data_IF_785295568398
#
_entry.id   IF_785295568398
#
_cell.length_a   1.000
_cell.length_b   1.000
_cell.length_c   1.000
_cell.angle_alpha   90.00
_cell.angle_beta   90.00
_cell.angle_gamma   90.00
#
_symmetry.space_group_name_H-M   'P 1'
#
loop_
_entity.id
_entity.type
_entity.pdbx_description
1 polymer ?
#
# COMPACT_ATOMS: atom_id res chain seq x y z
N UNK A 1 -23.88 4.23 -23.36
CA UNK A 1 -24.94 3.90 -22.26
C UNK A 1 -23.68 2.64 -21.52
N UNK A 2 -23.40 2.73 -20.78
CA UNK A 2 -22.41 1.80 -19.70
C UNK A 2 -23.65 0.87 -19.09
N UNK A 3 -24.07 0.13 -18.97
CA UNK A 3 -24.53 -0.81 -18.03
C UNK A 3 -23.36 -0.89 -16.67
N UNK A 4 -24.21 0.12 -15.54
CA UNK A 4 -23.87 -0.26 -14.17
C UNK A 4 -24.24 -1.71 -13.67
N UNK A 5 -23.55 -2.84 -14.26
CA UNK A 5 -23.75 -3.92 -13.50
C UNK A 5 -23.05 -3.77 -12.02
N UNK A 6 -24.21 -4.60 -11.47
CA UNK A 6 -23.84 -4.66 -10.06
C UNK A 6 -22.73 -4.94 -9.25
N UNK A 7 -22.90 -4.12 -7.97
CA UNK A 7 -21.11 -4.50 -7.67
C UNK A 7 -21.41 -5.96 -7.30
N UNK A 8 -19.61 -6.41 -8.12
CA UNK A 8 -19.66 -7.74 -7.99
C UNK A 8 -18.82 -7.66 -6.77
N UNK A 9 -19.44 -8.96 -5.44
CA UNK A 9 -19.36 -9.04 -4.41
C UNK A 9 -17.82 -10.12 -4.68
N UNK A 10 -16.83 -9.37 -4.25
CA UNK A 10 -15.63 -10.15 -4.17
C UNK A 10 -15.57 -11.11 -2.96
N UNK A 11 -14.84 -12.50 -3.18
CA UNK A 11 -14.94 -12.87 -1.75
C UNK A 11 -13.60 -12.49 -1.20
N UNK A 12 -13.65 -12.72 0.14
CA UNK A 12 -13.43 -11.87 1.59
C UNK A 12 -11.76 -13.49 1.27
N UNK A 13 -10.59 -12.52 1.72
CA UNK A 13 -9.40 -13.51 2.13
C UNK A 13 -9.41 -13.35 3.47
N UNK A 14 -8.35 -14.59 4.71
CA UNK A 14 -7.77 -14.94 5.52
C UNK A 14 -7.33 -14.00 5.64
N UNK A 15 -6.96 -13.27 7.26
CA UNK A 15 -5.97 -12.93 7.49
C UNK A 15 -3.96 -13.86 7.35
N UNK A 16 -3.35 -13.21 7.16
CA UNK A 16 -2.33 -13.64 6.83
C UNK A 16 -1.26 -13.68 8.05
N UNK A 17 -1.71 -13.37 9.05
CA UNK A 17 -0.74 -12.65 10.24
C UNK A 17 -0.16 -13.90 11.02
N UNK A 18 -0.28 -15.39 11.02
CA UNK A 18 -0.64 -16.31 11.10
C UNK A 18 0.30 -17.25 10.76
N UNK A 19 0.39 -17.19 9.63
CA UNK A 19 0.70 -17.94 8.69
C UNK A 19 2.73 -18.19 9.03
N UNK A 20 3.03 -19.08 8.84
CA UNK A 20 5.37 -19.30 9.42
C UNK A 20 5.39 -18.62 8.17
N UNK A 21 5.25 -18.09 7.41
CA UNK A 21 6.12 -17.18 6.48
C UNK A 21 5.98 -15.73 6.29
N UNK A 22 5.05 -15.48 7.37
CA UNK A 22 4.39 -13.78 7.51
C UNK A 22 5.08 -13.77 9.01
N UNK A 23 5.20 -14.64 9.56
CA UNK A 23 5.78 -14.96 11.21
C UNK A 23 7.57 -14.17 10.74
N UNK A 24 7.85 -15.58 9.99
CA UNK A 24 9.54 -15.46 9.72
C UNK A 24 9.44 -13.77 8.91
N UNK A 25 8.99 -13.25 8.23
CA UNK A 25 8.88 -12.21 8.02
C UNK A 25 8.86 -11.12 9.17
N UNK A 26 7.97 -10.77 10.04
CA UNK A 26 7.67 -10.38 10.68
C UNK A 26 9.10 -10.13 12.02
N UNK A 27 9.41 -11.02 12.50
CA UNK A 27 10.65 -11.70 13.00
C UNK A 27 12.45 -10.96 12.43
N UNK A 28 11.91 -10.58 11.46
CA UNK A 28 12.94 -9.88 10.64
C UNK A 28 12.77 -8.68 10.21
N UNK A 29 11.90 -7.64 10.37
CA UNK A 29 11.40 -6.35 10.34
C UNK A 29 11.25 -6.43 11.80
N UNK A 30 12.30 -6.24 12.42
CA UNK A 30 12.63 -6.02 13.93
C UNK A 30 14.21 -4.44 14.25
N UNK A 31 14.13 -3.71 14.08
CA UNK A 31 15.26 -2.37 14.21
C UNK A 31 16.81 -3.31 15.20
N UNK A 32 16.63 -4.17 15.32
CA UNK A 32 17.49 -4.84 16.40
C UNK A 32 18.19 -6.10 14.92
N UNK A 33 17.68 -6.39 14.40
CA UNK A 33 17.56 -7.70 13.61
C UNK A 33 18.11 -7.07 12.22
N UNK A 34 19.80 -7.01 12.30
CA UNK A 34 20.84 -6.80 11.01
C UNK A 34 21.17 -8.12 10.26
N UNK A 35 20.97 -8.29 8.93
CA UNK A 35 21.05 -6.91 8.45
C UNK A 35 19.61 -6.39 7.63
N UNK A 36 19.16 -5.64 7.76
CA UNK A 36 17.62 -4.86 7.35
C UNK A 36 17.82 -4.74 5.60
N UNK A 37 18.62 -5.27 4.47
CA UNK A 37 18.14 -4.43 3.44
C UNK A 37 17.41 -5.45 2.68
N UNK A 38 16.09 -5.34 2.41
CA UNK A 38 15.79 -6.04 0.95
C UNK A 38 14.08 -7.01 2.09
N UNK A 39 14.03 -6.92 3.12
CA UNK A 39 12.93 -7.45 4.24
C UNK A 39 11.89 -6.76 4.07
N UNK A 40 11.72 -5.69 4.43
CA UNK A 40 10.29 -4.37 4.10
C UNK A 40 9.67 -5.11 2.93
N UNK A 41 10.32 -4.69 1.76
CA UNK A 41 9.77 -4.90 0.52
C UNK A 41 9.34 -6.21 -0.10
N UNK A 42 10.26 -7.33 0.07
CA UNK A 42 9.22 -8.42 0.22
C UNK A 42 8.31 -8.71 1.31
N UNK A 43 8.57 -8.38 2.34
CA UNK A 43 7.28 -8.44 3.13
C UNK A 43 6.08 -8.08 2.16
N UNK A 44 6.36 -7.13 1.43
CA UNK A 44 4.95 -5.81 0.88
C UNK A 44 4.55 -6.72 -0.37
N UNK A 45 5.89 -7.16 -0.93
CA UNK A 45 5.27 -7.90 -1.96
C UNK A 45 4.64 -9.22 -2.06
N UNK A 46 4.90 -10.25 -1.06
CA UNK A 46 4.42 -11.28 -0.35
C UNK A 46 2.76 -10.51 -0.06
N UNK A 47 2.29 -9.69 0.73
CA UNK A 47 1.91 -9.20 1.75
C UNK A 47 0.28 -9.32 0.95
N UNK A 48 0.83 -8.06 -0.37
CA UNK A 48 0.20 -7.90 -2.00
C UNK A 48 -0.30 -9.48 -2.22
N UNK A 49 0.34 -10.38 -2.58
CA UNK A 49 0.04 -11.41 -3.35
C UNK A 49 -1.17 -12.61 -2.82
N UNK A 50 -1.24 -12.30 -0.76
CA UNK A 50 -2.40 -12.67 -0.04
C UNK A 50 -3.37 -12.45 -0.69
N UNK A 51 -3.71 -10.48 -0.55
CA UNK A 51 -4.81 -10.15 -0.96
C UNK A 51 -5.09 -9.60 -2.19
N UNK A 52 -4.39 -9.85 -3.34
CA UNK A 52 -4.92 -10.24 -4.54
C UNK A 52 -4.20 -11.60 -5.13
N UNK A 53 -4.62 -11.99 -5.75
CA UNK A 53 -4.19 -13.68 -6.54
C UNK A 53 -3.80 -13.29 -8.09
N UNK A 54 -3.18 -13.67 -8.50
CA UNK A 54 -2.73 -13.38 -10.00
C UNK A 54 -3.67 -14.25 -10.79
N UNK A 55 -4.76 -15.21 -10.80
CA UNK A 55 -5.80 -15.90 -11.39
C UNK A 55 -7.07 -14.55 -11.48
N UNK A 56 -6.61 -13.65 -10.31
CA UNK A 56 -7.77 -12.75 -10.60
C UNK A 56 -7.43 -11.33 -11.41
N UNK A 57 -6.79 -11.52 -12.61
CA UNK A 57 -5.62 -10.59 -13.07
C UNK A 57 -4.90 -9.80 -12.64
N UNK A 58 -4.29 -9.56 -11.34
CA UNK A 58 -3.35 -9.16 -11.05
C UNK A 58 -1.79 -9.69 -11.21
N UNK A 59 -0.95 -8.91 -10.88
CA UNK A 59 0.58 -8.60 -11.48
C UNK A 59 0.74 -8.09 -10.54
N UNK A 60 2.22 -8.38 -10.52
CA UNK A 60 3.25 -7.63 -8.98
C UNK A 60 4.84 -7.40 -9.42
N UNK A 61 4.95 -6.13 -9.32
CA UNK A 61 6.10 -5.85 -9.85
C UNK A 61 7.21 -5.00 -8.72
N UNK A 62 8.45 -4.92 -8.79
CA UNK A 62 9.40 -3.98 -7.96
C UNK A 62 10.32 -3.16 -9.10
N UNK A 63 10.39 -2.28 -8.43
CA UNK A 63 11.16 -1.51 -9.13
C UNK A 63 12.27 -0.59 -8.16
N UNK A 64 13.12 -0.51 -8.54
CA UNK A 64 14.02 0.27 -7.54
C UNK A 64 14.04 2.04 -7.29
N UNK A 65 13.58 2.48 -5.83
CA UNK A 65 13.36 4.14 -6.32
C UNK A 65 14.57 4.90 -6.67
N UNK A 66 14.00 5.80 -7.35
CA UNK A 66 15.25 6.28 -8.12
C UNK A 66 14.88 7.59 -7.71
N UNK A 67 14.37 8.23 -6.58
CA UNK A 67 14.12 10.01 -6.42
C UNK A 67 15.42 10.07 -5.04
N UNK A 68 15.55 8.57 -4.42
CA UNK A 68 16.52 9.45 -3.41
C UNK A 68 18.08 8.28 -3.93
N UNK A 69 19.05 9.35 -3.56
CA UNK A 69 20.65 8.81 -3.61
C UNK A 69 20.79 7.51 -2.86
N UNK A 70 22.18 7.14 -3.18
CA UNK A 70 22.44 5.75 -2.71
C UNK A 70 21.71 5.16 -1.46
N UNK A 71 22.50 5.73 -0.18
CA UNK A 71 21.89 5.56 0.91
C UNK A 71 20.89 5.60 1.51
N UNK A 72 19.46 5.40 0.42
CA UNK A 72 18.40 5.65 1.03
C UNK A 72 17.76 4.99 0.11
N UNK A 73 18.25 4.13 -0.98
CA UNK A 73 17.81 3.27 -1.99
C UNK A 73 16.85 1.99 -1.46
N UNK A 74 15.30 2.23 -1.78
CA UNK A 74 14.88 1.15 -1.18
C UNK A 74 14.32 0.24 -2.69
N UNK A 75 13.31 -0.89 -2.48
CA UNK A 75 12.44 -0.64 -3.86
C UNK A 75 11.07 -0.56 -3.64
N UNK A 76 10.52 -0.45 -4.33
CA UNK A 76 9.22 0.23 -3.95
C UNK A 76 8.32 -1.07 -5.26
N UNK A 77 7.29 -1.37 -4.23
CA UNK A 77 6.25 -2.51 -5.14
C UNK A 77 5.28 -2.10 -5.43
N UNK A 78 4.77 -2.55 -7.06
CA UNK A 78 3.21 -2.31 -7.53
C UNK A 78 2.91 -3.40 -7.33
N UNK A 79 1.10 -3.07 -7.60
CA UNK A 79 0.39 -4.18 -7.92
C UNK A 79 -0.62 -3.51 -9.15
N UNK A 80 -0.50 -4.39 -10.22
CA UNK A 80 -0.83 -4.27 -11.61
C UNK A 80 -2.83 -5.14 -11.64
N UNK A 81 -3.59 -4.33 -11.77
CA UNK A 81 -4.61 -4.76 -12.10
C UNK A 81 -4.54 -4.81 -14.01
N UNK A 82 -5.21 -6.31 -14.05
CA UNK A 82 -5.33 -6.38 -15.81
C UNK A 82 -6.75 -6.43 -16.13
N UNK A 83 -6.99 -5.96 -17.01
CA UNK A 83 -8.51 -5.54 -17.26
C UNK A 83 -8.66 -5.09 -18.46
N UNK A 84 -9.60 -5.58 -19.53
CA UNK A 84 -10.39 -5.27 -20.71
C UNK A 84 -8.49 -5.34 -21.75
N UNK A 85 -7.70 -5.86 -21.50
CA UNK A 85 -6.70 -6.30 -22.12
C UNK A 85 -5.39 -4.55 -22.19
N UNK A 86 -5.60 -4.01 -21.08
CA UNK A 86 -4.94 -3.15 -20.78
C UNK A 86 -4.48 -3.43 -18.91
N UNK A 87 -3.29 -3.09 -18.76
CA UNK A 87 -2.49 -3.05 -17.68
C UNK A 87 -2.06 -2.08 -16.78
N UNK A 88 -3.15 -1.56 -15.57
CA UNK A 88 -2.92 -0.50 -14.91
C UNK A 88 -2.49 -0.87 -13.27
N UNK A 89 -1.06 0.29 -12.93
CA UNK A 89 -0.78 0.26 -11.61
C UNK A 89 -1.99 0.91 -10.70
N UNK A 90 -2.57 0.01 -9.90
CA UNK A 90 -3.54 -0.06 -8.51
C UNK A 90 -3.33 0.16 -7.35
N UNK A 91 -2.14 0.18 -6.95
CA UNK A 91 -1.97 0.20 -5.65
C UNK A 91 -0.06 0.35 -5.40
N UNK A 92 0.48 1.51 -5.24
CA UNK A 92 2.21 1.21 -5.15
C UNK A 92 2.14 1.41 -3.54
N UNK A 93 3.61 0.83 -3.07
CA UNK A 93 4.14 0.63 -1.77
C UNK A 93 5.78 1.27 -1.68
N UNK A 94 5.87 2.19 -1.02
CA UNK A 94 6.91 3.16 -0.87
C UNK A 94 7.11 2.32 0.95
N UNK A 95 8.54 1.20 0.56
CA UNK A 95 8.64 0.33 1.64
C UNK A 95 10.47 0.86 1.81
N UNK A 96 10.52 1.51 2.91
CA UNK A 96 11.51 1.70 3.39
C UNK A 96 11.78 1.11 5.00
N UNK A 97 13.47 0.92 4.81
CA UNK A 97 14.21 0.37 5.73
C UNK A 97 13.58 1.46 7.25
N UNK A 98 13.57 0.88 8.62
CA UNK A 98 13.51 1.56 9.65
C UNK A 98 14.78 2.68 9.58
N UNK A 99 14.66 3.80 9.98
CA UNK A 99 15.64 5.09 10.17
C UNK A 99 16.81 4.42 10.97
N UNK A 100 17.90 5.35 11.12
CA UNK A 100 19.27 5.19 11.99
C UNK A 100 18.94 5.24 13.27
N UNK A 101 17.98 6.35 13.82
CA UNK A 101 17.61 5.68 15.15
C UNK A 101 15.85 5.39 15.20
N UNK A 102 15.73 4.40 16.10
CA UNK A 102 14.98 3.43 16.10
C UNK A 102 14.30 3.62 18.34
N UNK A 103 14.72 4.56 18.59
CA UNK A 103 14.00 4.73 19.88
C UNK A 103 12.78 4.45 20.03
N UNK A 104 11.84 4.03 21.05
CA UNK A 104 10.79 3.81 21.36
C UNK A 104 10.07 5.01 21.14
N UNK A 105 9.12 4.88 19.92
CA UNK A 105 8.19 6.22 19.79
C UNK A 105 9.14 7.01 18.64
N UNK A 106 9.90 7.03 18.06
CA UNK A 106 10.60 7.26 16.91
C UNK A 106 9.57 7.70 15.84
N UNK A 107 8.67 6.88 15.84
CA UNK A 107 7.50 6.80 14.80
C UNK A 107 6.80 8.15 15.03
N UNK A 108 6.99 8.73 16.10
CA UNK A 108 6.24 10.40 16.34
C UNK A 108 6.99 11.33 15.26
N UNK A 109 8.66 11.26 15.61
CA UNK A 109 9.08 12.09 14.93
C UNK A 109 9.75 12.17 13.70
N UNK A 110 9.43 10.61 12.95
CA UNK A 110 10.16 10.48 11.57
C UNK A 110 9.18 11.60 10.82
N UNK A 111 9.55 11.81 9.58
CA UNK A 111 9.27 12.68 8.53
C UNK A 111 8.44 11.95 7.69
N UNK A 112 6.84 11.07 8.08
CA UNK A 112 5.98 11.05 7.38
C UNK A 112 5.71 11.45 6.02
N UNK A 113 5.72 13.15 6.09
CA UNK A 113 5.67 14.04 5.09
C UNK A 113 6.20 13.84 3.68
N UNK A 114 7.63 13.12 3.96
CA UNK A 114 8.92 13.64 2.84
C UNK A 114 8.40 12.17 2.28
N UNK A 115 7.90 11.11 2.97
CA UNK A 115 7.80 9.53 2.54
C UNK A 115 6.23 9.50 1.90
N UNK A 116 5.57 10.16 2.36
CA UNK A 116 4.07 10.71 1.43
C UNK A 116 4.25 10.86 -0.03
N UNK A 117 5.32 12.26 -0.07
CA UNK A 117 5.30 13.24 -1.02
C UNK A 117 6.32 12.57 -2.06
N UNK A 118 7.16 11.59 -1.69
CA UNK A 118 7.67 10.59 -2.72
C UNK A 118 6.62 9.16 -3.46
N UNK A 119 6.24 8.90 -1.97
CA UNK A 119 5.24 7.88 -3.25
C UNK A 119 4.05 8.73 -4.34
N UNK A 120 3.48 9.69 -3.59
CA UNK A 120 3.01 10.89 -4.43
C UNK A 120 3.77 10.58 -5.59
N UNK A 121 5.22 11.75 -5.84
CA UNK A 121 5.90 11.45 -7.17
C UNK A 121 5.98 10.58 -7.60
N UNK A 122 5.74 9.21 -6.75
CA UNK A 122 6.18 7.84 -8.34
C UNK A 122 4.30 7.67 -8.50
N UNK A 123 3.25 7.50 -8.08
CA UNK A 123 2.43 7.40 -8.57
C UNK A 123 1.75 8.30 -9.78
N UNK A 124 2.42 9.79 -9.24
CA UNK A 124 1.87 11.13 -10.17
C UNK A 124 2.91 10.63 -11.46
N UNK A 125 4.60 9.98 -11.66
CA UNK A 125 5.71 9.78 -12.39
C UNK A 125 5.15 8.59 -13.44
N UNK A 126 3.93 7.47 -12.65
CA UNK A 126 3.58 6.29 -13.08
C UNK A 126 2.48 7.09 -14.03
N UNK A 127 2.85 6.52 -15.57
CA UNK A 127 1.62 6.98 -16.28
C UNK A 127 0.18 5.69 -15.78
N UNK A 128 0.64 4.83 -15.97
CA UNK A 128 -0.34 3.59 -15.61
C UNK A 128 -1.14 4.04 -13.96
N UNK A 129 -0.39 4.26 -12.95
CA UNK A 129 -1.42 4.97 -12.16
C UNK A 129 -2.17 6.34 -12.50
N UNK A 130 -1.77 7.26 -13.37
CA UNK A 130 -2.18 8.44 -13.54
C UNK A 130 -3.61 8.69 -14.58
N UNK A 131 -3.15 8.08 -15.71
CA UNK A 131 -4.42 7.68 -16.60
C UNK A 131 -5.14 6.47 -16.39
N UNK A 132 -5.55 6.50 -15.16
CA UNK A 132 -6.19 5.46 -14.35
C UNK A 132 -7.63 5.25 -15.02
N UNK A 133 -8.47 4.55 -14.77
CA UNK A 133 -9.99 4.60 -14.81
C UNK A 133 -10.53 5.05 -14.00
N UNK A 134 -9.55 4.37 -12.55
CA UNK A 134 -10.11 4.49 -11.33
C UNK A 134 -8.93 4.86 -10.26
N UNK A 135 -9.75 4.83 -8.97
CA UNK A 135 -8.19 5.15 -7.36
C UNK A 135 -7.65 4.20 -7.39
N UNK A 136 -6.57 5.17 -7.52
CA UNK A 136 -5.46 4.31 -6.71
C UNK A 136 -5.10 4.20 -5.40
N UNK A 137 -4.20 3.42 -4.73
CA UNK A 137 -4.03 3.23 -3.58
C UNK A 137 -2.45 3.34 -3.23
N UNK A 138 -1.73 4.00 -2.12
CA UNK A 138 -0.56 4.30 -1.92
C UNK A 138 -0.63 3.62 -0.35
N UNK A 139 0.41 3.00 -0.08
CA UNK A 139 0.90 2.71 0.76
C UNK A 139 2.48 2.51 1.44
N UNK A 140 2.72 3.39 2.76
CA UNK A 140 3.82 4.00 3.29
C UNK A 140 4.31 3.17 4.02
N UNK A 141 4.98 2.29 4.12
CA UNK A 141 5.81 1.23 4.90
C UNK A 141 7.18 1.48 5.45
N UNK A 142 7.69 2.33 6.71
CA UNK A 142 8.98 2.52 7.09
C UNK A 142 9.10 1.27 8.23
N UNK A 143 9.91 0.42 8.28
CA UNK A 143 10.38 -0.73 8.84
C UNK A 143 9.10 -1.48 9.10
N UNK A 144 8.68 -1.35 10.57
CA UNK A 144 7.20 -2.06 10.98
C UNK A 144 6.29 -1.10 11.02
N UNK A 145 6.18 0.03 10.91
CA UNK A 145 4.99 1.38 10.56
C UNK A 145 4.31 1.28 9.29
N UNK A 146 3.23 1.16 9.18
CA UNK A 146 3.20 1.39 8.03
C UNK A 146 1.23 2.51 8.24
N UNK A 147 0.96 3.00 6.70
CA UNK A 147 0.30 4.50 6.42
C UNK A 147 -0.37 3.96 5.11
N UNK A 148 -1.89 4.23 5.27
CA UNK A 148 -2.61 3.92 4.08
C UNK A 148 -3.31 5.54 3.15
N UNK A 149 -2.84 5.82 1.78
CA UNK A 149 -3.27 6.52 1.20
C UNK A 149 -3.85 6.01 -0.35
N UNK A 150 -4.93 7.03 -0.68
CA UNK A 150 -5.58 6.68 -1.71
C UNK A 150 -5.29 8.10 -2.65
N UNK A 151 -5.00 7.75 -3.56
CA UNK A 151 -5.19 9.34 -5.03
C UNK A 151 -6.81 8.77 -6.06
N UNK A 152 -7.59 9.58 -5.91
CA UNK A 152 -8.99 10.05 -6.42
C UNK A 152 -8.82 9.61 -7.69
N UNK A 153 -9.31 8.73 -8.52
CA UNK A 153 -9.22 9.39 -10.21
C UNK A 153 -9.92 10.38 -11.10
N UNK A 154 -10.79 11.40 -10.20
CA UNK A 154 -11.08 12.74 -10.20
C UNK A 154 -9.94 13.84 -9.71
N UNK A 155 -8.82 13.52 -9.08
CA UNK A 155 -8.03 14.43 -8.60
C UNK A 155 -6.81 14.45 -9.32
N UNK A 156 -6.75 15.71 -10.53
CA UNK A 156 -5.94 15.59 -11.25
C UNK A 156 -4.32 16.38 -10.74
N UNK A 157 -4.69 16.76 -9.73
CA UNK A 157 -3.47 17.33 -9.15
C UNK A 157 -2.58 16.17 -8.38
N UNK A 158 -3.00 15.34 -8.14
CA UNK A 158 -2.55 13.85 -7.79
C UNK A 158 -2.69 13.72 -6.19
N UNK A 159 -3.47 14.61 -5.34
CA UNK A 159 -3.66 14.86 -4.14
C UNK A 159 -3.50 13.04 -3.50
N UNK A 160 -2.60 12.66 -2.40
CA UNK A 160 -2.84 11.93 -1.50
C UNK A 160 -3.76 11.99 -0.48
N UNK A 161 -4.94 11.52 -0.72
CA UNK A 161 -5.37 11.75 0.64
C UNK A 161 -5.45 10.11 1.55
N UNK A 162 -5.93 10.37 3.11
CA UNK A 162 -5.95 9.53 4.28
C UNK A 162 -6.97 8.44 3.48
N UNK A 163 -6.27 7.43 3.69
CA UNK A 163 -6.66 6.09 3.72
C UNK A 163 -7.65 5.08 5.20
N UNK A 164 -8.71 5.58 5.55
CA UNK A 164 -9.18 4.70 6.71
C UNK A 164 -10.29 3.66 6.54
N UNK A 165 -10.38 3.33 5.08
CA UNK A 165 -11.21 2.36 4.67
C UNK A 165 -12.86 2.92 4.16
N UNK A 166 -12.67 4.44 4.36
CA UNK A 166 -13.87 5.26 4.06
C UNK A 166 -13.14 6.42 2.98
N UNK A 167 -13.89 6.26 1.56
CA UNK A 167 -13.16 7.88 1.02
C UNK A 167 -13.99 8.71 1.37
N UNK A 168 -12.88 10.12 1.18
CA UNK A 168 -12.88 11.54 1.88
C UNK A 168 -14.46 12.22 2.04
N UNK A 169 -15.42 11.68 1.56
CA UNK A 169 -16.48 12.50 1.63
C UNK A 169 -17.10 12.34 3.30
N UNK A 170 -16.41 11.35 3.84
CA UNK A 170 -16.91 10.43 5.56
C UNK A 170 -16.18 11.82 6.52
N UNK A 171 -17.47 12.29 7.56
CA UNK A 171 -17.02 12.83 8.53
C UNK A 171 -15.90 11.66 9.43
N UNK A 172 -14.75 12.26 9.70
CA UNK A 172 -13.62 12.33 10.58
C UNK A 172 -12.57 11.79 9.81
N UNK A 173 -12.14 12.53 8.74
CA UNK A 173 -10.89 12.11 7.78
C UNK A 173 -10.05 12.46 8.66
N UNK A 174 -9.36 12.58 9.69
CA UNK A 174 -8.28 12.41 10.70
C UNK A 174 -6.80 11.96 9.91
N UNK A 175 -5.72 12.14 10.10
CA UNK A 175 -4.33 11.92 9.56
C UNK A 175 -4.80 10.15 9.50
N UNK A 176 -3.72 9.41 8.49
CA UNK A 176 -3.74 7.79 8.44
C UNK A 176 -3.33 7.44 9.71
N UNK A 177 -3.75 6.96 10.80
CA UNK A 177 -3.38 6.43 11.82
C UNK A 177 -1.50 5.80 11.34
N UNK A 178 -0.37 5.73 11.94
CA UNK A 178 0.52 4.99 12.31
C UNK A 178 0.10 3.65 12.53
N UNK A 179 -0.10 2.54 11.86
CA UNK A 179 -0.33 0.99 12.12
C UNK A 179 0.98 0.36 12.48
N UNK A 180 1.04 -0.05 13.29
CA UNK A 180 2.05 -1.37 13.65
C UNK A 180 1.73 -2.51 13.08
N UNK A 181 2.45 -3.44 12.13
CA UNK A 181 2.16 -4.38 11.65
C UNK A 181 2.96 -5.65 12.58
N UNK A 182 3.71 -5.58 14.04
CA UNK A 182 3.53 -6.39 15.23
C UNK A 182 2.47 -6.40 16.05
N UNK A 183 1.26 -5.58 15.97
CA UNK A 183 0.55 -5.13 16.93
C UNK A 183 -0.91 -5.85 16.42
N UNK A 184 -1.43 -6.95 17.23
CA UNK A 184 -2.86 -7.64 17.08
C UNK A 184 -3.62 -6.84 16.45
N UNK A 185 -3.84 -5.79 17.22
CA UNK A 185 -4.64 -4.72 17.34
C UNK A 185 -4.73 -4.15 15.72
N UNK A 186 -3.83 -3.59 15.49
CA UNK A 186 -3.18 -2.91 14.26
C UNK A 186 -3.68 -4.16 12.99
N UNK A 187 -3.03 -4.93 13.53
CA UNK A 187 -3.36 -6.84 12.34
C UNK A 187 -4.53 -6.52 11.84
N UNK A 188 -5.36 -6.22 12.64
CA UNK A 188 -6.73 -6.68 12.53
C UNK A 188 -7.27 -5.03 11.50
N UNK A 189 -6.35 -4.37 11.61
CA UNK A 189 -7.30 -2.89 11.31
C UNK A 189 -6.19 -2.95 9.61
N UNK A 190 -5.14 -3.14 9.34
CA UNK A 190 -4.71 -3.42 8.07
C UNK A 190 -5.32 -4.29 7.74
N UNK A 191 -6.17 -5.97 7.92
CA UNK A 191 -6.50 -6.64 7.24
C UNK A 191 -7.62 -6.54 6.80
N UNK A 192 -8.96 -5.34 7.46
CA UNK A 192 -10.19 -4.55 7.16
C UNK A 192 -9.62 -3.40 5.78
N UNK A 193 -8.41 -2.71 6.30
CA UNK A 193 -8.26 -1.74 4.75
C UNK A 193 -7.76 -2.45 3.45
N UNK A 194 -7.33 -3.60 3.77
CA UNK A 194 -6.49 -4.20 2.82
C UNK A 194 -8.00 -5.03 1.82
N UNK A 195 -8.87 -5.73 3.11
CA UNK A 195 -9.87 -6.00 2.24
C UNK A 195 -10.89 -5.40 1.58
N UNK A 196 -11.05 -4.23 1.81
CA UNK A 196 -11.91 -2.76 1.05
C UNK A 196 -11.01 -2.55 0.20
N UNK A 197 -9.68 -2.15 0.11
CA UNK A 197 -8.86 -1.83 -1.28
C UNK A 197 -9.32 -3.32 -2.41
N UNK A 198 -9.22 -4.58 -1.88
CA UNK A 198 -9.57 -5.56 -2.74
C UNK A 198 -10.51 -5.92 -3.48
N UNK A 199 -11.88 -5.07 -2.51
CA UNK A 199 -12.94 -4.58 -3.00
C UNK A 199 -13.59 -3.81 -3.90
N UNK A 200 -12.68 -2.76 -3.58
CA UNK A 200 -12.61 -1.57 -4.83
C UNK A 200 -11.81 -1.99 -5.83
N UNK A 201 -10.87 -2.32 -5.97
CA UNK A 201 -10.01 -2.65 -6.91
C UNK A 201 -10.67 -3.70 -8.03
N UNK A 202 -11.17 -4.87 -7.27
CA UNK A 202 -11.64 -5.97 -7.91
C UNK A 202 -12.73 -6.05 -8.47
N UNK A 203 -13.39 -5.15 -8.05
CA UNK A 203 -15.04 -5.05 -8.81
C UNK A 203 -15.15 -3.92 -9.47
N UNK A 204 -13.72 -2.97 -9.34
CA UNK A 204 -13.91 -1.60 -10.49
C UNK A 204 -14.82 -0.79 -10.05
N UNK A 205 -15.49 -0.48 -8.87
CA UNK A 205 -16.62 0.65 -8.45
C UNK A 205 -15.80 1.79 -8.01
N UNK A 206 -14.44 1.64 -7.85
CA UNK A 206 -13.83 2.82 -7.27
C UNK A 206 -13.65 3.86 -7.74
N UNK A 207 -14.46 4.32 -8.30
CA UNK A 207 -14.62 5.96 -8.84
C UNK A 207 -14.49 7.28 -8.06
N UNK A 208 -14.30 7.03 -6.76
CA UNK A 208 -14.11 8.54 -5.89
C UNK A 208 -13.15 9.55 -6.02
#
# INVERSE_FOLDING_TARGET
MAQQGQPQTVAPVEPCWSYPIYQAYLARIDPTAQPYRDVVDHFYFNFLRQYFATWEGCAYERYPCTTHPGPRQHWNVYLTNIRDQQAHHVIAVEARWFPSDTSPGWEKNYDWTDVRETLRAHMLSDWTMRTTVQTTYGIVAVGDRVRFYYMSMNDLEGRLRTWNGHPVDSPGADESPILNIHSIVDQGVIHQLMLRMRQDVLSGCNTY
#
